data_IF_244030470817
#
_entry.id   IF_244030470817
#
_cell.length_a   1.000
_cell.length_b   1.000
_cell.length_c   1.000
_cell.angle_alpha   90.00
_cell.angle_beta   90.00
_cell.angle_gamma   90.00
#
_symmetry.space_group_name_H-M   'P 1'
#
loop_
_entity.id
_entity.type
_entity.pdbx_description
1 polymer ?
#
# COMPACT_ATOMS: atom_id res chain seq x y z
N UNK A 1 23.80 14.35 12.07
CA UNK A 1 22.93 13.75 13.33
C UNK A 1 21.51 13.91 12.13
N UNK A 2 21.10 14.78 12.60
CA UNK A 2 19.74 15.57 11.66
C UNK A 2 19.24 14.84 10.50
N UNK A 3 20.27 15.33 9.40
CA UNK A 3 19.74 14.93 8.17
C UNK A 3 20.16 12.73 7.75
N UNK A 4 20.64 12.27 8.85
CA UNK A 4 20.49 10.39 9.28
C UNK A 4 19.43 10.82 9.76
N UNK A 5 18.22 11.08 10.69
CA UNK A 5 17.05 11.33 11.25
C UNK A 5 15.81 11.53 10.07
N UNK A 6 16.28 12.41 9.32
CA UNK A 6 15.79 12.90 7.78
C UNK A 6 15.67 11.21 7.22
N UNK A 7 16.45 11.38 6.66
CA UNK A 7 16.60 9.74 5.36
C UNK A 7 15.69 8.46 6.31
N UNK A 8 15.77 8.46 7.45
CA UNK A 8 15.21 7.23 8.43
C UNK A 8 13.43 7.67 8.01
N UNK A 9 13.22 8.78 8.09
CA UNK A 9 12.06 9.40 8.10
C UNK A 9 11.25 9.17 7.19
N UNK A 10 11.82 9.53 5.73
CA UNK A 10 11.81 9.89 4.47
C UNK A 10 11.43 7.80 4.29
N UNK A 11 12.05 6.94 4.38
CA UNK A 11 12.12 5.22 4.13
C UNK A 11 10.88 4.74 4.97
N UNK A 12 10.20 5.36 6.50
CA UNK A 12 9.47 5.29 6.38
C UNK A 12 8.23 5.91 6.36
N UNK A 13 8.05 6.82 5.83
CA UNK A 13 6.95 7.28 5.12
C UNK A 13 6.74 6.87 3.82
N UNK A 14 7.96 6.32 3.05
CA UNK A 14 7.54 6.08 1.69
C UNK A 14 7.26 4.26 1.95
N UNK A 15 7.71 3.82 3.49
CA UNK A 15 6.72 2.89 3.28
C UNK A 15 5.31 1.90 3.99
N UNK A 16 5.29 3.22 4.42
CA UNK A 16 3.83 3.91 4.59
C UNK A 16 2.94 4.07 3.92
N UNK A 17 3.50 5.11 2.73
CA UNK A 17 2.51 4.56 1.54
C UNK A 17 2.72 3.97 0.65
N UNK A 18 3.60 3.37 0.36
CA UNK A 18 3.08 2.18 -0.16
C UNK A 18 2.56 0.64 0.50
N UNK A 19 2.35 0.96 1.97
CA UNK A 19 1.45 0.17 2.68
C UNK A 19 -0.10 0.63 2.62
N UNK A 20 -0.38 1.98 2.41
CA UNK A 20 -1.54 2.70 2.35
C UNK A 20 -2.23 2.08 0.77
N UNK A 21 -1.42 2.26 -0.38
CA UNK A 21 -1.48 1.69 -1.74
C UNK A 21 -2.14 0.16 -1.64
N UNK A 22 -1.11 -0.93 -0.92
CA UNK A 22 -1.87 -1.99 -0.78
C UNK A 22 -3.06 -2.34 -0.07
N UNK A 23 -3.31 -1.14 1.33
CA UNK A 23 -4.55 -1.59 1.80
C UNK A 23 -5.76 -0.70 0.85
N UNK A 24 -5.59 -0.38 0.26
CA UNK A 24 -6.89 0.22 -1.00
C UNK A 24 -6.96 -0.50 -2.01
N UNK A 25 -6.34 -1.08 -2.72
CA UNK A 25 -6.09 -2.39 -3.03
C UNK A 25 -6.82 -3.65 -2.60
N UNK A 26 -6.43 -4.13 -1.45
CA UNK A 26 -7.07 -5.22 -0.43
C UNK A 26 -8.41 -4.77 -0.23
N UNK A 27 -8.41 -3.81 0.31
CA UNK A 27 -10.25 -2.99 0.38
C UNK A 27 -10.87 -3.61 -0.55
N UNK A 28 -10.72 -3.11 -1.87
CA UNK A 28 -11.21 -3.13 -3.04
C UNK A 28 -11.37 -4.14 -3.59
N UNK A 29 -10.24 -5.59 -3.52
CA UNK A 29 -10.74 -6.72 -3.24
C UNK A 29 -11.89 -7.99 -2.41
N UNK A 30 -11.74 -6.93 -1.37
CA UNK A 30 -12.41 -7.75 0.17
C UNK A 30 -14.04 -7.24 -0.25
N UNK A 31 -14.35 -5.88 -1.21
CA UNK A 31 -15.45 -5.48 -1.43
C UNK A 31 -16.05 -5.75 -3.16
N UNK A 32 -15.27 -6.36 -3.06
CA UNK A 32 -15.61 -6.92 -4.61
C UNK A 32 -15.31 -8.35 -5.07
N UNK A 33 -15.37 -9.16 -3.56
CA UNK A 33 -14.86 -10.66 -3.43
C UNK A 33 -16.62 -11.56 -3.88
N UNK A 34 -17.23 -11.08 -3.62
CA UNK A 34 -18.77 -11.70 -3.90
C UNK A 34 -19.18 -10.87 -5.63
N UNK A 35 -18.60 -10.07 -6.17
CA UNK A 35 -19.22 -10.24 -7.40
C UNK A 35 -18.65 -10.95 -8.58
N UNK A 36 -19.39 -11.61 -9.62
CA UNK A 36 -19.60 -12.68 -9.88
C UNK A 36 -18.72 -12.36 -11.08
N UNK A 37 -17.45 -13.19 -11.86
CA UNK A 37 -16.56 -12.30 -13.03
C UNK A 37 -15.02 -10.86 -12.11
N UNK A 38 -15.26 -10.91 -11.02
CA UNK A 38 -15.21 -10.18 -10.46
C UNK A 38 -13.24 -10.49 -10.38
N UNK A 39 -12.13 -10.04 -11.00
CA UNK A 39 -10.55 -10.03 -10.81
C UNK A 39 -9.82 -9.59 -10.30
N UNK A 40 -9.29 -9.55 -8.99
CA UNK A 40 -8.55 -9.18 -7.83
C UNK A 40 -7.00 -8.58 -8.41
N UNK A 41 -7.16 -7.49 -8.11
CA UNK A 41 -5.95 -6.45 -8.13
C UNK A 41 -4.74 -6.69 -7.40
N UNK A 42 -3.53 -6.42 -7.54
CA UNK A 42 -2.61 -6.26 -7.01
C UNK A 42 -1.82 -5.20 -7.51
N UNK A 43 -1.04 -4.85 -6.33
CA UNK A 43 0.58 -3.66 -6.94
C UNK A 43 1.30 -4.28 -6.47
N UNK A 44 2.13 -4.68 -7.94
CA UNK A 44 3.95 -4.78 -7.69
C UNK A 44 4.46 -3.68 -7.72
N UNK A 45 5.45 -3.70 -6.31
CA UNK A 45 6.61 -2.87 -6.37
C UNK A 45 7.80 -2.52 -6.91
#
# INVERSE_FOLDING_TARGET
MVDNIKQQLNVLSNALRVRNQKQEILASNIANAATPNYKARDVRI
#
